data_IF_738872377727
#
_entry.id   IF_738872377727
#
_cell.length_a   1.000
_cell.length_b   1.000
_cell.length_c   1.000
_cell.angle_alpha   90.00
_cell.angle_beta   90.00
_cell.angle_gamma   90.00
#
_symmetry.space_group_name_H-M   'P 1'
#
loop_
_entity.id
_entity.type
_entity.pdbx_description
1 polymer ?
#
# COMPACT_ATOMS: atom_id res chain seq x y z
N UNK A 1 31.48 -13.91 43.49
CA UNK A 1 32.40 -13.42 41.58
C UNK A 1 30.97 -14.32 41.13
N UNK A 2 30.05 -13.89 40.24
CA UNK A 2 29.32 -14.69 39.36
C UNK A 2 30.06 -14.59 38.16
N UNK A 3 30.57 -15.99 37.69
CA UNK A 3 31.33 -15.72 36.24
C UNK A 3 31.26 -17.39 35.68
N UNK A 4 30.39 -18.08 35.88
CA UNK A 4 30.31 -19.83 35.42
C UNK A 4 29.16 -20.07 34.95
N UNK A 5 28.30 -19.42 34.20
CA UNK A 5 27.05 -19.65 33.57
C UNK A 5 26.71 -19.63 31.75
N UNK A 6 28.26 -19.17 31.05
CA UNK A 6 28.50 -19.31 29.80
C UNK A 6 28.90 -20.14 28.75
N UNK A 7 29.21 -22.05 29.76
CA UNK A 7 29.75 -22.89 28.79
C UNK A 7 28.95 -24.49 29.05
N UNK A 8 27.72 -24.00 29.02
CA UNK A 8 26.89 -25.04 28.49
C UNK A 8 25.76 -24.86 27.87
N UNK A 9 25.96 -24.13 26.38
CA UNK A 9 24.93 -24.26 25.63
C UNK A 9 25.17 -25.61 24.28
N UNK A 10 24.58 -26.18 24.41
CA UNK A 10 24.32 -27.75 24.18
C UNK A 10 23.78 -27.10 22.41
N UNK A 11 25.11 -27.94 21.47
CA UNK A 11 24.80 -27.77 19.93
C UNK A 11 23.50 -27.42 19.37
N UNK A 12 22.77 -28.54 19.85
CA UNK A 12 20.72 -28.44 19.54
C UNK A 12 20.30 -26.99 19.75
N UNK A 13 20.59 -26.57 21.02
CA UNK A 13 19.62 -25.86 21.98
C UNK A 13 19.78 -24.15 20.47
N UNK A 14 21.69 -23.91 20.18
CA UNK A 14 22.23 -23.24 19.02
C UNK A 14 21.17 -23.34 17.57
N UNK A 15 21.04 -24.19 17.10
CA UNK A 15 20.89 -24.60 16.02
C UNK A 15 19.21 -24.08 16.06
N UNK A 16 18.49 -24.60 17.17
CA UNK A 16 17.04 -24.46 17.41
C UNK A 16 16.63 -23.16 17.58
N UNK A 17 18.13 -22.16 17.99
CA UNK A 17 17.24 -20.24 18.47
C UNK A 17 17.66 -19.65 16.84
N UNK A 18 18.93 -20.63 16.05
CA UNK A 18 18.57 -19.62 14.79
C UNK A 18 17.86 -20.39 13.73
N UNK A 19 17.48 -21.24 14.26
CA UNK A 19 16.18 -21.85 13.26
C UNK A 19 15.17 -21.10 13.53
N UNK A 20 14.67 -20.85 14.97
CA UNK A 20 13.47 -19.99 15.05
C UNK A 20 13.89 -18.09 14.48
N UNK A 21 14.68 -17.71 14.84
CA UNK A 21 15.10 -16.03 14.72
C UNK A 21 15.22 -16.27 13.01
N UNK A 22 16.12 -17.67 11.72
CA UNK A 22 15.55 -17.19 10.82
C UNK A 22 13.82 -17.35 10.56
N UNK A 23 13.38 -18.30 11.06
CA UNK A 23 11.48 -18.37 11.05
C UNK A 23 10.86 -16.82 11.12
N UNK A 24 10.82 -16.38 11.88
CA UNK A 24 10.34 -15.09 12.71
C UNK A 24 11.23 -13.86 11.73
N UNK A 25 12.14 -13.73 11.23
CA UNK A 25 13.02 -12.73 10.20
C UNK A 25 12.22 -13.00 8.71
N UNK A 26 12.25 -14.24 8.56
CA UNK A 26 11.73 -14.66 7.15
C UNK A 26 9.90 -14.49 7.07
N UNK A 27 9.37 -14.81 8.46
CA UNK A 27 7.91 -14.56 8.89
C UNK A 27 7.74 -12.74 8.45
N UNK A 28 8.63 -11.63 9.28
CA UNK A 28 8.44 -10.83 9.52
C UNK A 28 8.95 -10.33 7.89
N UNK A 29 9.57 -10.61 7.03
CA UNK A 29 10.05 -9.82 5.59
C UNK A 29 8.53 -10.27 4.49
N UNK A 30 8.16 -11.37 4.60
CA UNK A 30 6.76 -11.82 4.40
C UNK A 30 5.83 -11.12 4.47
N UNK A 31 5.22 -10.67 5.99
CA UNK A 31 4.27 -9.91 6.81
C UNK A 31 4.88 -8.27 5.69
N UNK A 32 5.74 -7.95 5.94
CA UNK A 32 6.17 -6.17 5.17
C UNK A 32 6.06 -6.33 3.88
N UNK A 33 6.37 -7.31 3.13
CA UNK A 33 6.08 -7.57 1.61
C UNK A 33 4.37 -7.52 1.34
N UNK A 34 3.41 -8.15 1.94
CA UNK A 34 2.14 -8.49 1.99
C UNK A 34 1.48 -6.93 2.19
N UNK A 35 1.84 -6.32 3.24
CA UNK A 35 1.00 -5.09 3.81
C UNK A 35 1.44 -3.74 2.41
N UNK A 36 3.05 -3.89 1.99
CA UNK A 36 3.19 -3.02 1.03
C UNK A 36 2.24 -3.13 -0.53
N UNK A 37 1.98 -4.33 -0.92
CA UNK A 37 1.45 -4.96 -1.69
C UNK A 37 -0.51 -4.25 -2.08
N UNK A 38 -1.14 -4.52 -0.91
CA UNK A 38 -2.25 -4.31 -0.33
C UNK A 38 -2.57 -2.91 -0.47
N UNK A 39 -1.46 -2.16 -0.07
CA UNK A 39 -1.92 -0.39 -0.17
C UNK A 39 -1.23 0.44 -1.52
N UNK A 40 -0.75 -0.90 -2.33
CA UNK A 40 -0.62 -0.43 -3.92
C UNK A 40 -1.96 0.04 -4.27
N UNK A 41 -2.82 -1.09 -4.04
CA UNK A 41 -3.60 -1.08 -5.12
C UNK A 41 -5.28 -0.35 -4.28
N UNK A 42 -5.27 0.01 -2.90
CA UNK A 42 -6.31 0.34 -2.29
C UNK A 42 -6.48 1.63 -2.86
N UNK A 43 -8.02 2.13 -3.07
CA UNK A 43 -8.76 3.22 -3.71
C UNK A 43 -9.24 2.62 -5.12
N UNK A 44 -8.23 1.54 -5.52
CA UNK A 44 -8.53 1.18 -7.03
C UNK A 44 -10.15 0.72 -7.27
N UNK A 45 -10.47 1.31 -8.17
CA UNK A 45 -12.10 0.97 -8.92
C UNK A 45 -12.10 0.05 -9.68
N UNK A 46 -13.33 -1.19 -9.52
CA UNK A 46 -13.38 -2.29 -10.03
C UNK A 46 -14.66 -1.36 -11.74
N UNK A 47 -14.55 -0.49 -11.75
CA UNK A 47 -15.40 0.33 -13.10
C UNK A 47 -16.52 -0.29 -13.41
N UNK A 48 -16.85 -1.26 -12.69
CA UNK A 48 -18.22 -2.52 -13.02
C UNK A 48 -19.62 -1.25 -13.10
N UNK A 49 -19.79 -0.09 -12.67
CA UNK A 49 -21.08 0.55 -12.94
C UNK A 49 -20.92 2.02 -13.64
N UNK A 50 -21.92 1.97 -14.75
CA UNK A 50 -21.54 2.85 -15.77
C UNK A 50 -21.54 3.84 -15.86
N UNK A 51 -21.65 4.67 -14.63
CA UNK A 51 -21.95 5.67 -14.17
C UNK A 51 -20.18 6.48 -13.49
N UNK A 52 -19.57 5.56 -13.61
CA UNK A 52 -18.35 5.85 -12.89
C UNK A 52 -16.85 5.45 -13.69
N UNK A 53 -17.69 5.11 -15.36
CA UNK A 53 -17.11 5.23 -16.61
C UNK A 53 -16.61 6.58 -17.65
N UNK A 54 -15.12 6.71 -17.50
CA UNK A 54 -14.59 8.45 -17.38
C UNK A 54 -14.63 9.60 -16.01
N UNK A 55 -14.77 8.47 -14.94
CA UNK A 55 -14.41 9.42 -13.68
C UNK A 55 -13.25 9.32 -12.90
N UNK A 56 -12.50 10.08 -12.19
CA UNK A 56 -11.30 9.93 -11.59
C UNK A 56 -11.76 9.79 -10.40
N UNK A 57 -10.96 8.87 -9.68
CA UNK A 57 -10.76 8.64 -8.03
C UNK A 57 -9.18 8.70 -7.14
N UNK A 58 -9.43 9.38 -6.12
CA UNK A 58 -8.06 9.30 -5.70
C UNK A 58 -7.48 8.14 -5.21
N UNK A 59 -6.01 8.32 -5.39
CA UNK A 59 -5.39 7.35 -4.85
C UNK A 59 -5.13 7.05 -3.37
N UNK A 60 -5.39 6.56 -2.42
CA UNK A 60 -5.30 6.14 -1.00
C UNK A 60 -4.04 6.89 0.11
N UNK A 61 -3.50 6.31 -0.71
CA UNK A 61 -1.68 6.85 0.16
C UNK A 61 -0.52 8.00 -1.06
N UNK A 62 -0.81 7.81 -2.09
CA UNK A 62 0.13 8.78 -3.19
C UNK A 62 -1.14 9.82 -3.45
N UNK A 63 -0.83 11.21 -3.27
CA UNK A 63 -1.49 12.24 -3.97
C UNK A 63 -1.04 12.39 -5.04
N UNK A 64 -0.10 12.09 -6.06
CA UNK A 64 0.71 12.51 -6.83
C UNK A 64 -0.20 11.40 -8.28
N UNK A 65 -0.65 10.75 -7.68
CA UNK A 65 -1.37 9.57 -8.47
C UNK A 65 -2.94 9.85 -8.25
N UNK A 66 -3.83 9.20 -9.54
CA UNK A 66 -5.03 9.06 -9.06
C UNK A 66 -5.22 7.75 -10.23
N UNK A 67 -6.90 6.96 -9.88
CA UNK A 67 -7.53 5.96 -10.51
C UNK A 67 -8.03 6.52 -11.68
N UNK A 68 -8.31 6.10 -13.10
CA UNK A 68 -8.77 6.62 -13.85
C UNK A 68 -9.82 5.25 -14.72
N UNK A 69 -11.12 5.41 -14.79
CA UNK A 69 -11.93 4.59 -15.44
C UNK A 69 -12.03 4.91 -16.45
N UNK A 70 -11.18 3.51 -17.51
CA UNK A 70 -11.18 4.05 -19.01
C UNK A 70 -12.79 3.30 -19.34
N UNK A 71 -12.74 2.09 -19.33
CA UNK A 71 -13.77 1.41 -19.69
C UNK A 71 -14.53 0.40 -18.85
N UNK A 72 -16.05 -0.18 -18.91
CA UNK A 72 -16.85 -0.79 -17.97
C UNK A 72 -16.48 -2.01 -17.46
N UNK A 73 -16.56 -2.42 -16.74
CA UNK A 73 -15.84 -3.48 -16.04
C UNK A 73 -14.40 -4.06 -16.54
N UNK A 74 -13.63 -3.18 -16.71
CA UNK A 74 -12.08 -2.94 -16.35
C UNK A 74 -11.66 -2.26 -15.02
N UNK A 75 -10.72 -2.57 -14.22
CA UNK A 75 -9.65 -2.42 -13.29
C UNK A 75 -9.31 -0.58 -13.67
N UNK A 76 -9.17 0.52 -12.87
CA UNK A 76 -9.32 1.82 -13.20
C UNK A 76 -7.76 1.59 -13.49
N UNK A 77 -6.96 2.45 -13.87
CA UNK A 77 -5.88 2.90 -14.34
C UNK A 77 -5.32 3.42 -13.49
N UNK A 78 -4.07 3.23 -13.11
CA UNK A 78 -3.36 4.37 -12.54
C UNK A 78 -2.62 5.23 -13.28
N UNK A 79 -3.09 6.67 -12.94
CA UNK A 79 -2.37 7.74 -14.16
C UNK A 79 -1.64 8.60 -12.99
N UNK A 80 -0.52 9.11 -13.18
CA UNK A 80 0.66 10.18 -12.85
C UNK A 80 -0.06 11.84 -12.91
N UNK A 81 -0.42 12.71 -11.78
CA UNK A 81 -0.42 14.11 -12.08
C UNK A 81 1.60 14.86 -12.46
N UNK A 82 1.22 15.53 -13.60
CA UNK A 82 2.54 16.32 -13.82
C UNK A 82 3.05 16.80 -12.72
N UNK A 83 4.09 16.79 -12.55
CA UNK A 83 5.50 17.49 -11.57
C UNK A 83 4.74 18.90 -10.99
N UNK A 84 5.14 18.51 -9.81
CA UNK A 84 4.66 19.50 -8.41
C UNK A 84 3.16 19.63 -8.45
N UNK A 85 2.25 18.91 -9.01
CA UNK A 85 1.16 18.62 -8.57
C UNK A 85 0.64 17.40 -7.52
N UNK A 86 -0.82 17.57 -7.42
CA UNK A 86 -1.10 16.35 -6.43
C UNK A 86 -3.01 16.73 -6.72
N UNK A 87 -3.36 15.31 -6.95
CA UNK A 87 -4.79 14.82 -7.30
C UNK A 87 -5.51 15.81 -6.39
N UNK A 88 -6.67 16.51 -7.12
CA UNK A 88 -7.52 16.77 -5.84
C UNK A 88 -8.73 16.50 -5.74
N UNK A 89 -9.29 15.32 -4.94
CA UNK A 89 -10.76 14.49 -4.97
C UNK A 89 -11.99 15.76 -5.16
N UNK A 90 -11.70 16.68 -4.62
CA UNK A 90 -12.92 17.88 -4.32
C UNK A 90 -13.05 18.02 -6.18
N UNK A 91 -12.09 18.63 -6.95
CA UNK A 91 -11.89 19.11 -7.96
C UNK A 91 -11.97 17.81 -8.97
N UNK A 92 -11.55 16.99 -8.76
CA UNK A 92 -11.34 15.93 -9.70
C UNK A 92 -10.44 15.89 -10.63
N UNK A 93 -9.33 16.85 -9.95
CA UNK A 93 -7.73 17.55 -11.13
C UNK A 93 -7.01 17.56 -10.12
N UNK A 94 -5.43 17.37 -11.05
CA UNK A 94 -4.68 17.40 -10.20
C UNK A 94 -4.30 18.97 -9.91
N UNK A 95 -3.94 19.70 -8.98
CA UNK A 95 -3.75 21.13 -8.47
C UNK A 95 -1.96 21.26 -7.71
N UNK A 96 -1.55 22.00 -8.00
CA UNK A 96 -0.33 22.39 -7.29
C UNK A 96 -0.59 22.21 -5.46
N UNK A 97 0.82 21.67 -5.26
CA UNK A 97 0.82 20.84 -3.92
C UNK A 97 0.71 22.05 -2.55
N UNK A 98 0.99 23.19 -2.82
CA UNK A 98 0.73 24.22 -1.92
C UNK A 98 -0.93 24.44 -1.81
N UNK A 99 -1.40 23.97 -2.54
CA UNK A 99 -3.57 23.85 -2.58
C UNK A 99 -3.90 22.84 -2.17
N UNK A 100 -3.16 22.06 -2.00
CA UNK A 100 -3.59 20.25 -1.95
C UNK A 100 -3.68 19.92 -0.27
N UNK A 101 -5.03 19.28 0.14
CA UNK A 101 -5.90 19.38 1.42
C UNK A 101 -5.85 17.80 1.29
N UNK A 102 -4.96 17.19 2.32
CA UNK A 102 -5.40 15.43 2.86
C UNK A 102 -7.03 15.62 3.22
N UNK A 103 -7.82 14.90 2.48
CA UNK A 103 -8.98 14.06 3.23
C UNK A 103 -8.85 13.06 3.69
N UNK A 104 -9.55 12.34 4.28
CA UNK A 104 -9.58 10.74 4.55
C UNK A 104 -10.29 9.91 3.45
N UNK A 105 -9.29 9.27 3.03
CA UNK A 105 -9.37 8.38 2.01
C UNK A 105 -11.08 7.80 2.05
N UNK A 106 -12.16 7.54 0.80
CA UNK A 106 -13.20 7.26 0.47
C UNK A 106 -13.35 6.32 -0.57
N UNK A 107 -13.76 4.99 -0.27
CA UNK A 107 -14.01 4.16 -1.26
C UNK A 107 -14.80 4.21 -2.25
N UNK A 108 -14.93 4.11 -3.46
CA UNK A 108 -15.09 4.43 -4.74
C UNK A 108 -16.54 2.73 -4.67
N UNK A 109 -17.72 3.25 -5.56
CA UNK A 109 -18.75 2.48 -5.24
C UNK A 109 -18.12 0.94 -5.64
N UNK A 110 -17.64 0.67 -6.35
CA UNK A 110 -17.01 -0.49 -7.06
C UNK A 110 -15.91 -0.43 -6.19
N UNK A 111 -14.79 -1.34 -5.46
CA UNK A 111 -13.85 -1.56 -5.39
C UNK A 111 -13.34 -3.10 -6.25
N UNK A 112 -11.81 -3.03 -6.41
CA UNK A 112 -11.11 -3.88 -7.29
C UNK A 112 -10.98 -5.17 -6.50
#
# INVERSE_FOLDING_TARGET
>A
MFACKRLCESPLRIVFQTLTMKFFISLALFASLAIVAVNALAGQSACRDPSEVGQTYPHHWDPSKYWFCEKLNEVAVEKDCPKDTAYMHLLKACIPWANWVWKKPENPPTVA
#
